data_IF_247209744061
#
_entry.id   IF_247209744061
#
_cell.length_a   1.000
_cell.length_b   1.000
_cell.length_c   1.000
_cell.angle_alpha   90.00
_cell.angle_beta   90.00
_cell.angle_gamma   90.00
#
_symmetry.space_group_name_H-M   'P 1'
#
loop_
_entity.id
_entity.type
_entity.pdbx_description
1 polymer ?
#
# COMPACT_ATOMS: atom_id res chain seq x y z
N UNK A 1 -14.42 19.45 18.14
CA UNK A 1 -14.60 19.50 16.62
C UNK A 1 -15.09 17.98 16.41
N UNK A 2 -16.60 18.02 16.11
CA UNK A 2 -17.12 16.62 15.67
C UNK A 2 -16.39 16.92 14.20
N UNK A 3 -15.84 15.82 13.56
CA UNK A 3 -15.72 15.72 12.44
C UNK A 3 -16.84 14.54 11.55
N UNK A 4 -17.93 14.95 10.96
CA UNK A 4 -18.85 14.47 10.29
C UNK A 4 -17.99 13.46 9.57
N UNK A 5 -18.60 11.83 10.44
CA UNK A 5 -18.35 10.65 9.73
C UNK A 5 -19.00 10.14 8.53
N UNK A 6 -20.04 11.02 8.26
CA UNK A 6 -21.16 10.77 7.52
C UNK A 6 -20.71 10.50 5.94
N UNK A 7 -19.79 11.37 5.29
CA UNK A 7 -18.79 11.62 3.97
C UNK A 7 -17.44 11.31 4.45
N UNK A 8 -16.99 10.15 4.88
CA UNK A 8 -15.92 9.71 5.29
C UNK A 8 -15.53 8.50 4.40
N UNK A 9 -14.58 8.08 3.64
CA UNK A 9 -14.34 7.04 3.02
C UNK A 9 -14.19 5.75 4.01
N UNK A 10 -14.97 4.63 4.12
CA UNK A 10 -15.26 3.78 4.56
C UNK A 10 -15.39 4.14 6.40
N UNK A 11 -16.33 5.03 6.73
CA UNK A 11 -16.47 5.97 7.62
C UNK A 11 -15.25 5.44 9.07
N UNK A 12 -14.94 6.10 7.76
CA UNK A 12 -13.41 6.24 9.26
C UNK A 12 -12.89 7.24 9.00
N UNK A 13 -12.69 8.23 10.09
CA UNK A 13 -11.95 9.60 10.61
C UNK A 13 -10.52 9.36 9.81
N UNK A 14 -9.66 10.11 8.72
CA UNK A 14 -8.64 10.51 7.85
C UNK A 14 -7.70 10.41 9.42
N UNK A 15 -7.86 10.91 10.41
CA UNK A 15 -7.09 10.90 11.85
C UNK A 15 -6.13 9.55 11.95
N UNK A 16 -7.53 8.39 12.24
CA UNK A 16 -7.14 7.20 12.43
C UNK A 16 -7.00 5.95 11.10
N UNK A 17 -7.43 6.49 9.75
CA UNK A 17 -7.35 5.82 8.89
C UNK A 17 -5.90 5.91 8.23
N UNK A 18 -5.04 7.06 8.38
CA UNK A 18 -3.61 6.76 8.23
C UNK A 18 -2.88 5.84 8.75
N UNK A 19 -3.02 6.35 10.13
CA UNK A 19 -1.81 5.43 10.78
C UNK A 19 -2.22 3.70 10.75
N UNK A 20 -3.72 3.67 10.65
CA UNK A 20 -4.07 2.59 10.56
C UNK A 20 -3.90 1.65 9.18
N UNK A 21 -3.74 2.23 8.15
CA UNK A 21 -3.59 2.08 6.45
C UNK A 21 -2.04 2.17 6.54
N UNK A 22 -1.26 2.57 7.30
CA UNK A 22 0.07 2.02 7.30
C UNK A 22 0.72 1.00 8.60
N UNK A 23 0.18 1.07 9.40
CA UNK A 23 0.43 -0.35 10.11
C UNK A 23 -0.14 -1.94 9.41
N UNK A 24 -1.00 -1.86 8.39
CA UNK A 24 -1.69 -2.86 7.82
C UNK A 24 -0.47 -3.16 6.79
N UNK A 25 -0.04 -1.72 6.12
CA UNK A 25 1.01 -1.81 4.89
C UNK A 25 2.47 -3.00 5.83
N UNK A 26 2.53 -2.24 7.01
CA UNK A 26 3.96 -2.68 7.65
C UNK A 26 3.38 -3.96 8.01
N UNK A 27 2.46 -4.74 8.43
CA UNK A 27 2.27 -5.69 8.67
C UNK A 27 2.49 -6.76 7.38
N UNK A 28 2.03 -6.43 6.23
CA UNK A 28 2.21 -7.24 4.98
C UNK A 28 3.99 -6.74 4.72
N UNK A 29 4.28 -5.77 4.52
CA UNK A 29 5.64 -5.49 4.00
C UNK A 29 6.43 -6.61 5.06
N UNK A 30 6.49 -6.35 5.92
CA UNK A 30 7.39 -7.24 7.16
C UNK A 30 7.19 -8.93 7.13
N UNK A 31 5.66 -9.03 6.63
CA UNK A 31 5.89 -10.77 6.72
C UNK A 31 6.41 -10.51 5.20
N UNK A 32 6.36 -10.04 3.86
CA UNK A 32 6.92 -10.64 2.95
C UNK A 32 8.44 -10.16 3.05
N UNK A 33 8.75 -8.97 3.68
CA UNK A 33 10.22 -8.96 3.90
C UNK A 33 10.84 -10.23 4.84
N UNK A 34 10.30 -10.56 5.51
CA UNK A 34 10.47 -11.47 6.61
C UNK A 34 10.69 -12.99 5.70
N UNK A 35 9.46 -13.27 5.41
CA UNK A 35 9.82 -14.66 4.14
C UNK A 35 11.15 -14.58 3.61
N UNK A 36 11.23 -13.57 2.31
CA UNK A 36 12.74 -13.29 1.86
C UNK A 36 14.22 -13.18 2.17
N UNK A 37 14.06 -12.81 3.20
CA UNK A 37 14.95 -12.52 3.87
C UNK A 37 15.87 -13.35 4.53
N UNK A 38 14.62 -14.55 5.28
CA UNK A 38 14.88 -15.62 5.77
C UNK A 38 15.27 -16.92 4.96
N UNK A 39 14.29 -16.79 3.43
CA UNK A 39 15.01 -17.66 2.62
C UNK A 39 16.36 -17.13 2.24
N UNK A 40 17.00 -16.02 1.67
CA UNK A 40 18.18 -15.62 1.55
C UNK A 40 19.18 -16.04 2.67
N UNK A 41 19.42 -15.42 3.44
CA UNK A 41 19.63 -15.49 4.48
C UNK A 41 20.18 -17.09 4.70
N UNK A 42 19.12 -18.12 4.78
CA UNK A 42 19.46 -19.60 5.03
C UNK A 42 19.63 -20.50 3.92
N UNK A 43 19.80 -19.39 2.32
CA UNK A 43 20.83 -20.46 1.00
C UNK A 43 22.17 -19.84 2.01
N UNK A 44 22.27 -18.39 2.01
CA UNK A 44 23.56 -18.47 2.05
C UNK A 44 24.54 -19.19 3.01
N UNK A 45 23.95 -19.18 4.45
CA UNK A 45 24.21 -20.01 5.14
C UNK A 45 24.50 -21.56 4.27
N UNK A 46 23.92 -22.17 3.57
CA UNK A 46 24.41 -23.38 3.12
C UNK A 46 25.15 -23.08 1.93
N UNK A 47 25.14 -21.87 1.63
CA UNK A 47 26.00 -21.67 0.03
C UNK A 47 28.36 -21.33 0.72
N UNK A 48 27.98 -20.76 2.31
CA UNK A 48 29.20 -20.81 2.96
C UNK A 48 29.82 -22.31 3.53
N UNK A 49 28.69 -22.83 4.14
CA UNK A 49 28.83 -24.43 4.40
C UNK A 49 28.95 -25.55 3.81
N UNK A 50 28.74 -25.26 2.54
CA UNK A 50 28.80 -26.20 1.38
C UNK A 50 30.21 -27.28 1.69
N UNK A 51 30.62 -26.78 2.11
CA UNK A 51 31.85 -27.57 2.49
C UNK A 51 32.43 -28.38 4.07
N UNK A 52 31.05 -27.73 4.72
CA UNK A 52 31.40 -28.46 6.24
C UNK A 52 29.63 -29.12 6.18
N UNK A 53 29.41 -30.20 5.33
CA UNK A 53 28.20 -31.12 5.99
C UNK A 53 28.82 -31.58 7.08
N UNK A 54 27.47 -31.69 8.34
CA UNK A 54 27.67 -33.25 9.26
C UNK A 54 27.42 -34.28 8.57
N UNK A 55 28.58 -35.09 9.03
CA UNK A 55 28.53 -36.21 9.37
C UNK A 55 28.04 -37.00 10.55
N UNK A 56 28.33 -36.02 11.61
CA UNK A 56 27.67 -36.91 12.91
C UNK A 56 26.67 -36.10 12.97
N UNK A 57 25.39 -37.14 14.47
CA UNK A 57 24.00 -36.53 14.48
C UNK A 57 24.27 -35.42 15.31
N UNK A 58 25.35 -34.90 16.36
CA UNK A 58 25.26 -33.93 17.28
C UNK A 58 25.89 -32.84 16.11
N UNK A 59 26.48 -32.99 15.36
CA UNK A 59 27.01 -31.94 14.40
C UNK A 59 25.80 -31.53 13.12
N UNK A 60 24.84 -32.67 12.82
CA UNK A 60 23.51 -32.01 12.37
C UNK A 60 21.97 -31.07 12.84
N UNK A 61 22.47 -31.38 14.12
CA UNK A 61 21.92 -30.26 15.33
C UNK A 61 22.22 -29.16 15.55
N UNK A 62 23.42 -29.18 15.29
CA UNK A 62 24.34 -27.97 15.64
C UNK A 62 23.98 -27.02 14.35
N UNK A 63 24.26 -27.94 12.93
CA UNK A 63 23.84 -27.11 11.89
C UNK A 63 22.91 -26.56 11.62
N UNK A 64 21.60 -27.64 11.87
CA UNK A 64 20.57 -26.88 11.76
C UNK A 64 19.77 -25.78 13.04
N UNK A 65 20.39 -25.52 14.36
CA UNK A 65 20.01 -24.74 15.28
C UNK A 65 21.10 -23.24 14.19
N UNK A 66 21.96 -23.93 13.98
CA UNK A 66 23.01 -22.17 13.66
C UNK A 66 22.10 -21.62 12.74
N UNK A 67 21.83 -22.57 11.48
CA UNK A 67 21.25 -22.17 10.22
C UNK A 67 19.92 -21.68 10.79
N UNK A 68 18.99 -21.71 11.30
CA UNK A 68 17.58 -21.26 12.09
C UNK A 68 18.21 -20.00 12.80
N UNK A 69 18.91 -19.33 13.15
CA UNK A 69 19.59 -18.62 13.76
C UNK A 69 20.08 -17.66 12.98
N UNK A 70 20.68 -18.02 11.74
CA UNK A 70 21.05 -16.95 10.20
C UNK A 70 19.74 -16.53 9.89
N UNK A 71 19.08 -17.49 9.41
CA UNK A 71 17.66 -17.00 8.62
C UNK A 71 16.62 -16.44 9.44
N UNK A 72 17.01 -16.43 11.03
CA UNK A 72 15.28 -15.75 11.54
C UNK A 72 16.12 -14.48 11.64
N UNK A 73 17.57 -14.34 11.92
CA UNK A 73 18.23 -12.91 11.81
C UNK A 73 17.81 -12.08 10.44
N UNK A 74 17.85 -12.84 9.65
CA UNK A 74 17.89 -12.34 8.21
C UNK A 74 16.18 -12.06 8.09
N UNK A 75 15.41 -12.66 8.29
CA UNK A 75 13.65 -12.57 8.50
C UNK A 75 13.60 -11.00 9.17
N UNK A 76 14.39 -11.09 10.51
CA UNK A 76 13.74 -9.84 11.16
C UNK A 76 14.37 -8.43 10.34
N UNK A 77 15.60 -8.61 10.18
CA UNK A 77 16.37 -7.59 9.01
C UNK A 77 15.65 -7.04 8.23
N UNK A 78 15.34 -7.86 7.17
CA UNK A 78 14.85 -7.64 5.81
C UNK A 78 13.42 -7.14 6.03
N UNK A 79 12.79 -8.03 7.04
CA UNK A 79 10.97 -7.76 7.50
C UNK A 79 11.30 -6.08 7.99
N UNK A 80 11.64 -5.72 9.11
CA UNK A 80 11.25 -4.27 9.62
C UNK A 80 11.84 -3.43 8.30
N UNK A 81 12.83 -3.69 7.62
CA UNK A 81 13.04 -2.40 6.38
C UNK A 81 11.91 -2.85 5.21
N UNK A 82 11.80 -4.20 4.87
CA UNK A 82 10.38 -4.16 3.91
C UNK A 82 9.33 -3.49 4.54
N UNK A 83 9.22 -3.72 5.49
CA UNK A 83 8.06 -3.02 6.10
C UNK A 83 8.18 -1.70 6.63
N UNK A 84 8.59 -1.06 6.78
CA UNK A 84 8.86 0.70 7.11
C UNK A 84 8.72 0.76 5.84
N UNK A 85 9.45 0.97 4.51
CA UNK A 85 9.62 0.91 3.12
C UNK A 85 8.33 1.31 3.14
N UNK A 86 7.39 -0.05 2.86
CA UNK A 86 5.84 -0.12 2.39
C UNK A 86 4.88 0.72 3.46
N UNK A 87 5.41 0.70 4.53
CA UNK A 87 4.35 1.39 5.80
C UNK A 87 4.65 3.39 5.20
N UNK A 88 5.81 3.98 4.68
CA UNK A 88 5.74 5.31 4.23
C UNK A 88 5.40 5.25 3.12
N UNK A 89 5.51 4.35 2.18
CA UNK A 89 4.78 4.77 0.53
C UNK A 89 3.23 4.67 0.82
N UNK A 90 2.48 3.43 1.84
CA UNK A 90 1.29 3.40 1.88
C UNK A 90 0.78 4.52 2.71
N UNK A 91 1.40 4.83 3.45
CA UNK A 91 1.14 6.74 4.16
C UNK A 91 1.30 7.84 2.95
N UNK A 92 1.99 7.94 2.39
CA UNK A 92 1.74 9.04 0.95
C UNK A 92 1.33 8.58 0.48
N UNK A 93 0.21 7.12 0.07
CA UNK A 93 -0.79 7.07 -0.84
C UNK A 93 -1.88 7.47 -0.28
N UNK A 94 -2.21 7.35 0.90
CA UNK A 94 -3.32 7.91 1.70
C UNK A 94 -3.75 9.22 1.83
N UNK A 95 -1.95 9.82 2.13
CA UNK A 95 -2.18 11.44 2.32
C UNK A 95 -2.17 11.91 0.99
N UNK A 96 -2.12 11.31 -0.18
CA UNK A 96 -2.35 11.74 -1.99
C UNK A 96 -3.72 11.84 -1.78
N UNK A 97 -4.32 10.31 -1.22
CA UNK A 97 -5.77 10.26 -1.55
C UNK A 97 -6.84 11.48 -0.91
N UNK A 98 -6.52 11.77 0.10
CA UNK A 98 -7.13 12.62 1.25
C UNK A 98 -6.71 13.85 0.56
N UNK A 99 -5.40 14.12 -0.34
CA UNK A 99 -5.31 15.47 -0.22
C UNK A 99 -6.02 16.02 -1.64
N UNK A 100 -6.07 14.98 -2.50
CA UNK A 100 -6.74 15.12 -4.18
C UNK A 100 -8.37 15.53 -3.51
N UNK A 101 -9.12 14.28 -2.88
CA UNK A 101 -10.17 14.69 -2.57
C UNK A 101 -10.82 15.69 -2.07
N UNK A 102 -9.86 16.25 -0.67
CA UNK A 102 -10.10 17.90 -0.74
C UNK A 102 -10.00 18.88 -1.54
N UNK A 103 -9.01 18.92 -2.20
CA UNK A 103 -8.67 19.74 -3.29
C UNK A 103 -10.10 19.67 -4.56
N UNK A 104 -10.11 18.49 -4.95
CA UNK A 104 -11.71 18.03 -5.38
C UNK A 104 -12.39 19.10 -4.89
N UNK A 105 -12.94 18.53 -3.80
CA UNK A 105 -14.12 19.39 -3.13
C UNK A 105 -14.02 21.16 -2.81
N UNK A 106 -12.67 21.46 -2.56
CA UNK A 106 -12.47 23.04 -3.02
C UNK A 106 -13.04 23.25 -4.11
N UNK A 107 -12.40 22.93 -5.18
CA UNK A 107 -12.44 23.57 -6.30
C UNK A 107 -13.95 23.73 -6.83
N UNK A 108 -14.86 22.51 -6.78
CA UNK A 108 -16.11 22.23 -7.02
C UNK A 108 -16.91 23.40 -6.42
N UNK A 109 -16.04 23.72 -5.27
CA UNK A 109 -17.31 24.57 -4.25
C UNK A 109 -16.71 26.02 -5.21
N UNK A 110 -15.59 26.27 -4.83
CA UNK A 110 -15.33 27.42 -5.95
C UNK A 110 -15.77 27.85 -7.55
N UNK A 111 -15.73 26.82 -8.13
CA UNK A 111 -16.69 26.95 -9.17
C UNK A 111 -18.68 27.01 -9.23
N UNK A 112 -18.88 26.99 -7.76
CA UNK A 112 -20.67 27.05 -7.46
C UNK A 112 -21.25 25.81 -7.50
N UNK A 113 -20.45 24.86 -8.13
CA UNK A 113 -20.82 23.25 -7.79
C UNK A 113 -21.25 23.14 -5.99
N UNK A 114 -22.35 22.16 -5.77
CA UNK A 114 -23.01 22.04 -4.22
C UNK A 114 -21.59 20.94 -4.04
N UNK A 115 -20.44 20.96 -3.20
CA UNK A 115 -19.63 20.37 -2.79
C UNK A 115 -20.19 18.71 -1.66
N UNK A 116 -21.18 19.09 -1.51
CA UNK A 116 -22.12 17.83 -0.72
C UNK A 116 -21.71 16.92 -1.63
N UNK A 117 -21.81 16.93 -2.93
CA UNK A 117 -21.85 15.63 -4.15
C UNK A 117 -20.74 15.31 -4.23
N UNK A 118 -19.50 15.93 -3.72
CA UNK A 118 -18.15 15.54 -4.13
C UNK A 118 -17.92 14.13 -4.14
N UNK A 119 -18.38 13.03 -4.48
CA UNK A 119 -18.31 11.67 -4.39
C UNK A 119 -16.95 11.30 -4.04
N UNK A 120 -16.56 10.41 -3.31
CA UNK A 120 -14.99 10.04 -2.91
C UNK A 120 -15.15 9.27 -3.58
N UNK A 121 -14.65 9.03 -5.22
CA UNK A 121 -14.68 7.94 -6.43
C UNK A 121 -13.38 7.39 -6.35
N UNK A 122 -12.97 6.33 -7.18
CA UNK A 122 -12.11 5.49 -7.81
C UNK A 122 -11.09 6.39 -8.64
N UNK A 123 -11.82 7.51 -9.09
CA UNK A 123 -10.87 8.29 -9.76
C UNK A 123 -9.91 9.24 -8.80
N UNK A 124 -9.97 9.73 -7.69
CA UNK A 124 -9.11 10.25 -7.15
C UNK A 124 -8.40 9.52 -6.39
N UNK A 125 -8.95 7.88 -5.84
CA UNK A 125 -8.09 6.74 -5.33
C UNK A 125 -6.77 6.47 -6.95
N UNK A 126 -7.30 6.60 -7.83
CA UNK A 126 -5.96 6.32 -9.77
C UNK A 126 -5.40 7.68 -9.38
N UNK A 127 -5.33 8.78 -9.20
CA UNK A 127 -5.33 10.13 -9.42
C UNK A 127 -3.70 10.30 -8.22
N UNK A 128 -4.17 9.55 -6.99
CA UNK A 128 -3.35 9.70 -5.71
C UNK A 128 -2.41 8.46 -6.09
N UNK A 129 -2.73 7.14 -6.90
CA UNK A 129 -1.99 6.10 -7.07
C UNK A 129 -1.11 6.74 -8.30
N UNK A 130 -1.52 7.24 -9.26
CA UNK A 130 -0.63 8.08 -10.22
C UNK A 130 0.50 8.53 -9.70
N UNK A 131 -0.02 9.74 -8.71
CA UNK A 131 1.09 10.63 -8.31
C UNK A 131 1.89 10.30 -7.10
N UNK A 132 1.31 9.03 -6.76
CA UNK A 132 2.30 8.12 -5.40
C UNK A 132 3.43 7.62 -6.39
N UNK A 133 3.09 6.65 -7.41
CA UNK A 133 4.39 6.65 -8.58
C UNK A 133 4.81 7.04 -9.00
N UNK A 134 4.30 7.95 -9.30
CA UNK A 134 5.51 9.52 -9.95
C UNK A 134 6.59 9.87 -8.63
N UNK A 135 6.00 10.22 -7.62
CA UNK A 135 6.81 10.47 -6.41
C UNK A 135 8.06 9.76 -6.44
N UNK A 136 7.54 8.28 -6.39
CA UNK A 136 8.20 6.92 -6.57
C UNK A 136 9.38 6.78 -7.39
N UNK A 137 8.73 7.43 -8.73
CA UNK A 137 10.17 7.33 -9.46
C UNK A 137 10.89 8.69 -9.15
N UNK A 138 10.33 9.83 -9.22
CA UNK A 138 11.14 10.91 -9.17
C UNK A 138 12.31 10.61 -7.61
N UNK A 139 11.95 9.97 -6.86
CA UNK A 139 12.67 9.42 -5.52
C UNK A 139 13.90 8.44 -5.76
N UNK A 140 13.36 7.38 -7.26
CA UNK A 140 14.28 6.76 -7.24
C UNK A 140 15.13 7.29 -8.71
N UNK A 141 15.33 8.29 -9.06
CA UNK A 141 15.89 8.78 -10.31
C UNK A 141 15.97 8.05 -11.46
N UNK A 142 14.54 7.40 -11.56
CA UNK A 142 14.40 7.08 -12.80
C UNK A 142 14.62 7.80 -14.06
N UNK A 143 14.73 6.88 -15.39
CA UNK A 143 14.11 7.33 -16.47
C UNK A 143 13.48 8.20 -16.75
N UNK A 144 13.16 8.84 -17.86
CA UNK A 144 11.39 9.45 -18.35
C UNK A 144 11.04 7.95 -18.90
N UNK A 145 11.18 6.91 -19.61
CA UNK A 145 10.12 5.73 -19.88
C UNK A 145 9.97 4.85 -18.48
N UNK A 146 10.85 4.43 -17.62
CA UNK A 146 10.57 3.86 -16.61
C UNK A 146 9.55 4.68 -15.47
N UNK A 147 9.65 5.77 -15.52
CA UNK A 147 9.49 6.93 -14.52
C UNK A 147 7.60 6.53 -14.72
N UNK A 148 7.47 6.86 -16.19
CA UNK A 148 5.76 6.59 -17.03
C UNK A 148 5.00 5.03 -16.48
N UNK A 149 6.23 4.62 -16.80
CA UNK A 149 5.97 2.91 -16.33
C UNK A 149 5.44 3.00 -14.95
N UNK A 150 6.29 3.40 -13.85
CA UNK A 150 6.14 3.31 -12.26
C UNK A 150 4.76 4.07 -11.85
N UNK A 151 4.64 5.48 -12.60
CA UNK A 151 3.14 5.80 -12.72
C UNK A 151 1.78 5.60 -13.52
N UNK A 152 2.24 4.74 -14.47
CA UNK A 152 0.97 3.98 -14.83
C UNK A 152 0.59 2.95 -13.89
N UNK A 153 1.81 2.32 -13.57
CA UNK A 153 1.18 0.73 -12.91
C UNK A 153 0.42 1.87 -11.07
N UNK A 154 1.24 3.11 -10.97
CA UNK A 154 0.16 3.31 -9.46
C UNK A 154 -1.01 3.78 -10.16
N UNK A 155 -1.49 4.03 -11.70
CA UNK A 155 -2.65 4.75 -11.47
C UNK A 155 -3.24 3.54 -11.92
N UNK A 156 -3.04 2.08 -12.33
CA UNK A 156 -3.89 0.65 -12.53
C UNK A 156 -3.67 0.24 -10.96
N UNK A 157 -3.22 0.61 -9.89
CA UNK A 157 -3.56 -0.36 -8.68
C UNK A 157 -4.32 0.79 -7.93
N UNK A 158 -4.41 2.04 -8.31
CA UNK A 158 -5.58 3.14 -7.51
C UNK A 158 -6.60 2.92 -8.34
N UNK A 159 -6.36 2.57 -9.62
CA UNK A 159 -8.02 2.10 -10.32
C UNK A 159 -8.81 1.24 -9.55
N UNK A 160 -7.53 0.10 -9.63
CA UNK A 160 -8.87 -1.30 -8.72
C UNK A 160 -8.76 -1.11 -6.90
N UNK A 161 -8.07 -0.58 -6.76
CA UNK A 161 -8.10 0.12 -4.89
C UNK A 161 -9.90 0.39 -4.83
N UNK A 162 -9.65 1.95 -6.06
CA UNK A 162 -10.54 2.98 -6.35
C UNK A 162 -12.20 2.11 -6.34
N UNK A 163 -12.11 1.29 -7.62
CA UNK A 163 -13.26 0.34 -7.52
C UNK A 163 -13.46 -1.08 -6.22
N UNK A 164 -12.42 -1.33 -5.76
CA UNK A 164 -12.96 -2.02 -4.36
C UNK A 164 -13.52 -1.43 -3.30
N UNK A 165 -12.98 -0.06 -3.31
CA UNK A 165 -13.94 1.05 -1.76
C UNK A 165 -15.00 1.16 -2.23
N UNK A 166 -15.37 1.23 -3.75
CA UNK A 166 -16.88 2.37 -4.55
C UNK A 166 -17.75 0.62 -3.96
N UNK A 167 -17.45 -0.32 -4.24
CA UNK A 167 -17.77 -2.02 -3.83
C UNK A 167 -18.35 -1.96 -2.57
N UNK A 168 -17.06 -1.73 -1.86
CA UNK A 168 -17.12 -1.80 -0.38
C UNK A 168 -18.70 -0.61 0.10
N UNK A 169 -18.45 0.86 -0.61
CA UNK A 169 -19.20 1.60 -0.07
C UNK A 169 -20.46 1.42 -0.50
N UNK A 170 -20.91 0.51 -1.59
CA UNK A 170 -22.02 0.13 -2.19
C UNK A 170 -22.58 -0.89 -1.14
N UNK A 171 -21.69 -1.68 -0.81
CA UNK A 171 -22.51 -2.71 0.32
C UNK A 171 -23.16 -2.33 1.31
N UNK A 172 -22.51 -0.87 1.64
CA UNK A 172 -22.77 -0.26 3.14
C UNK A 172 -23.76 0.80 3.33
N UNK A 173 -24.46 1.00 2.02
CA UNK A 173 -25.91 1.50 1.41
C UNK A 173 -25.00 3.26 1.26
N UNK A 174 -24.02 3.42 0.69
CA UNK A 174 -23.37 4.54 0.32
C UNK A 174 -23.63 4.94 -0.84
N UNK A 175 -24.16 5.90 -1.35
CA UNK A 175 -23.95 6.55 -2.72
C UNK A 175 -22.89 6.58 -3.15
N UNK A 176 -21.77 6.50 -4.12
CA UNK A 176 -20.76 6.49 -4.82
C UNK A 176 -21.21 6.83 -6.18
N UNK A 177 -19.89 7.73 -6.28
CA UNK A 177 -20.41 8.51 -7.89
C UNK A 177 -20.50 7.51 -9.14
N UNK A 178 -19.72 5.95 -9.00
CA UNK A 178 -20.21 5.24 -10.16
C UNK A 178 -21.41 5.27 -10.49
N UNK A 179 -22.18 4.57 -9.77
CA UNK A 179 -23.37 3.96 -9.53
C UNK A 179 -24.71 5.38 -9.89
N UNK A 180 -24.33 6.64 -9.99
CA UNK A 180 -25.04 7.96 -10.27
C UNK A 180 -24.58 7.67 -11.67
N UNK A 181 -23.46 8.08 -11.91
CA UNK A 181 -22.95 7.69 -13.50
C UNK A 181 -23.50 6.51 -14.51
N UNK A 182 -23.44 5.46 -13.58
CA UNK A 182 -23.78 4.21 -14.20
C UNK A 182 -25.62 4.88 -14.33
N UNK A 183 -26.69 4.66 -13.26
CA UNK A 183 -27.55 5.21 -13.52
C UNK A 183 -27.64 6.26 -14.26
N UNK A 184 -27.24 7.38 -14.12
CA UNK A 184 -27.05 8.40 -15.46
C UNK A 184 -27.02 8.04 -16.91
N UNK A 185 -26.34 7.12 -16.78
CA UNK A 185 -26.27 6.29 -18.55
C UNK A 185 -27.62 5.42 -19.06
N UNK A 186 -28.06 4.46 -18.26
CA UNK A 186 -29.05 3.89 -18.25
C UNK A 186 -30.49 4.52 -18.19
N UNK A 187 -30.70 6.05 -18.07
CA UNK A 187 -31.57 6.68 -18.38
C UNK A 187 -31.49 7.55 -19.55
#
# INVERSE_FOLDING_TARGET
>A
MSTSTANERISIPFPVRLPLTSALAFACGSALGASQGGLVAGLRFRAENAHRFPTDQVGWYLYHKSKNYHAVLGAAKEGIKMGGKMAIWAGVYAYLEEGVDRYRGAVMTWWGWDGSRTSKDAISSTLAGLATGGAFAVWGRFPAPTAVRMATLGAKAGLGYGILQDLVGLARGRSVGIVELVKAFLR
#
